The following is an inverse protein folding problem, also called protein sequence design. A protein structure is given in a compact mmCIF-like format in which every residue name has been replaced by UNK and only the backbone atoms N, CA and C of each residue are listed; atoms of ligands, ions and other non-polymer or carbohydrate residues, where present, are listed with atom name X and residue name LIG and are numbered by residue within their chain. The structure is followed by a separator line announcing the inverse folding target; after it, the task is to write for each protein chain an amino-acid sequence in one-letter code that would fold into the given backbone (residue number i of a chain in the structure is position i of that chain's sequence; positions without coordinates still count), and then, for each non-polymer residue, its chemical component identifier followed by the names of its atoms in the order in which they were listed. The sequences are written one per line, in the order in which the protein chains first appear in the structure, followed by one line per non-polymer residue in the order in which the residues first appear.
data_IF_198655652588
#
_entry.id   IF_198655652588
#
_cell.length_a   1.000
_cell.length_b   1.000
_cell.length_c   1.000
_cell.angle_alpha   90.00
_cell.angle_beta   90.00
_cell.angle_gamma   90.00
#
_symmetry.space_group_name_H-M   'P 1'
#
loop_
_entity.id
_entity.type
_entity.pdbx_description
1 polymer ?
#
# COMPACT_ATOMS: atom_id res chain seq x y z
N UNK A 1 8.81 -10.32 -16.10
CA UNK A 1 8.28 -8.84 -16.16
C UNK A 1 8.56 -7.81 -15.53
N UNK A 2 9.25 -7.11 -16.64
CA UNK A 2 9.43 -5.73 -16.53
C UNK A 2 8.53 -4.96 -15.77
N UNK A 3 8.35 -4.03 -14.52
CA UNK A 3 7.00 -2.87 -14.64
C UNK A 3 7.87 -1.54 -14.01
N UNK A 4 7.28 -0.49 -14.59
CA UNK A 4 7.28 -0.09 -14.46
C UNK A 4 6.93 0.96 -12.97
N UNK A 5 6.98 1.58 -12.18
CA UNK A 5 6.43 1.52 -11.23
C UNK A 5 6.40 3.48 -10.74
N UNK A 6 5.55 4.07 -10.32
CA UNK A 6 5.36 5.37 -10.39
C UNK A 6 3.95 5.92 -9.58
N UNK A 7 3.93 6.70 -9.08
CA UNK A 7 2.93 7.67 -8.00
C UNK A 7 1.90 7.91 -9.44
N UNK A 8 0.42 7.71 -8.89
CA UNK A 8 -0.68 7.86 -9.64
C UNK A 8 -0.48 9.49 -9.73
N UNK A 9 -0.91 10.08 -11.19
CA UNK A 9 -1.04 11.20 -11.87
C UNK A 9 -2.23 11.41 -12.35
N UNK A 10 -3.36 12.23 -12.38
CA UNK A 10 -4.19 12.92 -13.01
C UNK A 10 -5.22 11.86 -12.93
N UNK A 11 -6.47 11.80 -13.70
CA UNK A 11 -7.85 11.18 -13.38
C UNK A 11 -7.73 9.64 -13.53
N UNK A 12 -7.07 9.53 -14.94
CA UNK A 12 -7.28 8.09 -15.86
C UNK A 12 -6.11 7.03 -14.90
N UNK A 13 -4.99 7.28 -13.91
CA UNK A 13 -4.50 6.91 -13.24
C UNK A 13 -5.19 6.52 -11.95
N UNK A 14 -5.41 7.85 -11.20
CA UNK A 14 -6.81 7.29 -10.37
C UNK A 14 -7.77 6.43 -10.35
N UNK A 15 -8.14 6.32 -11.86
CA UNK A 15 -9.67 5.42 -11.81
C UNK A 15 -8.42 3.96 -11.95
N UNK A 16 -7.70 4.14 -12.43
CA UNK A 16 -7.16 2.47 -12.22
C UNK A 16 -6.53 2.08 -11.53
N UNK A 17 -5.90 2.92 -10.20
CA UNK A 17 -5.65 2.72 -8.80
C UNK A 17 -6.98 2.25 -8.26
N UNK A 18 -8.38 3.42 -8.21
CA UNK A 18 -9.67 2.89 -7.39
C UNK A 18 -9.78 1.48 -7.83
N UNK A 19 -10.17 1.21 -9.28
CA UNK A 19 -10.20 -0.46 -9.54
C UNK A 19 -9.41 -1.43 -8.89
N UNK A 20 -8.01 -1.02 -8.85
CA UNK A 20 -7.02 -2.04 -8.50
C UNK A 20 -7.32 -2.15 -6.85
N UNK A 21 -7.73 -1.61 -5.88
CA UNK A 21 -7.68 -0.96 -4.67
C UNK A 21 -9.45 -1.53 -4.44
N UNK A 22 -10.52 -1.37 -5.56
CA UNK A 22 -11.87 -2.14 -5.05
C UNK A 22 -11.85 -3.45 -5.66
N UNK A 23 -10.90 -4.12 -6.68
CA UNK A 23 -10.60 -5.68 -6.75
C UNK A 23 -10.04 -6.31 -5.85
N UNK A 24 -9.05 -5.46 -5.14
CA UNK A 24 -8.17 -6.38 -3.63
C UNK A 24 -9.26 -6.13 -2.36
N UNK A 25 -10.02 -5.37 -2.56
CA UNK A 25 -11.31 -5.18 -0.86
C UNK A 25 -12.39 -6.42 -1.47
N UNK A 26 -12.71 -6.72 -2.34
CA UNK A 26 -13.27 -7.91 -2.73
C UNK A 26 -12.89 -9.05 -2.64
N UNK A 27 -11.27 -9.26 -2.94
CA UNK A 27 -10.61 -10.41 -2.85
C UNK A 27 -10.30 -11.27 -1.38
N UNK A 28 -9.70 -9.76 -0.82
CA UNK A 28 -10.17 -9.77 0.99
C UNK A 28 -11.23 -9.93 1.87
N UNK A 29 -12.05 -9.61 0.98
CA UNK A 29 -13.61 -9.47 1.40
C UNK A 29 -13.72 -8.70 2.75
N UNK A 30 -13.18 -7.33 2.59
CA UNK A 30 -13.41 -6.06 3.64
C UNK A 30 -14.73 -6.04 3.34
N UNK A 31 -15.17 -5.69 4.50
CA UNK A 31 -16.31 -4.71 4.60
C UNK A 31 -16.57 -3.54 3.87
N UNK A 32 -15.64 -2.37 2.99
CA UNK A 32 -15.68 -1.59 2.89
C UNK A 32 -16.23 -1.42 1.16
N UNK A 33 -17.38 -1.06 1.39
CA UNK A 33 -18.43 -0.50 -0.26
C UNK A 33 -17.12 -0.12 -1.22
N UNK A 34 -17.19 -0.78 -2.30
CA UNK A 34 -16.47 -0.25 -3.63
C UNK A 34 -16.73 1.48 -3.49
N UNK A 35 -17.69 1.93 -3.46
CA UNK A 35 -17.95 3.25 -3.91
C UNK A 35 -16.91 3.77 -2.50
N UNK A 36 -16.94 3.20 -1.76
CA UNK A 36 -16.48 3.89 -0.23
C UNK A 36 -14.63 4.14 -0.41
N UNK A 37 -14.55 2.82 -1.08
CA UNK A 37 -13.05 2.66 -1.34
C UNK A 37 -12.48 3.60 -2.21
N UNK A 38 -13.40 3.89 -3.65
CA UNK A 38 -13.29 5.04 -4.63
C UNK A 38 -12.97 6.08 -3.96
N UNK A 39 -13.94 6.95 -3.38
CA UNK A 39 -13.55 8.04 -2.04
C UNK A 39 -12.58 8.32 -1.37
N UNK A 40 -12.42 7.32 -0.73
CA UNK A 40 -11.05 7.63 0.02
C UNK A 40 -9.87 7.86 -0.51
N UNK A 41 -9.66 6.99 -1.68
CA UNK A 41 -8.80 7.04 -2.97
C UNK A 41 -8.37 8.19 -3.17
N UNK A 42 -9.89 8.96 -3.62
CA UNK A 42 -9.67 10.21 -4.05
C UNK A 42 -9.30 11.36 -3.46
N UNK A 43 -9.54 11.10 -2.15
CA UNK A 43 -9.31 12.02 -1.30
C UNK A 43 -7.98 11.80 -0.50
N UNK A 44 -7.46 10.17 -0.55
CA UNK A 44 -5.87 10.21 -0.36
C UNK A 44 -5.15 10.82 -1.46
N UNK A 45 -5.63 11.09 -3.17
CA UNK A 45 -5.03 11.47 -4.16
C UNK A 45 -4.74 13.00 -3.97
N UNK A 46 -5.54 13.79 -3.54
CA UNK A 46 -5.67 15.03 -2.77
C UNK A 46 -4.50 15.50 -1.56
N UNK A 47 -4.36 14.54 -0.85
CA UNK A 47 -3.64 14.72 0.70
C UNK A 47 -1.49 14.70 0.13
N UNK A 48 -1.39 15.06 -0.99
CA UNK A 48 -0.01 15.16 -1.61
C UNK A 48 1.13 15.13 -0.70
N UNK A 49 0.57 15.93 0.38
CA UNK A 49 2.23 16.24 1.73
C UNK A 49 2.30 15.04 2.32
N UNK A 50 1.48 14.56 2.50
CA UNK A 50 1.35 13.12 3.87
C UNK A 50 0.91 11.58 3.26
N UNK A 51 0.30 11.83 1.82
CA UNK A 51 -0.12 10.64 1.13
C UNK A 51 0.35 10.10 -0.26
N UNK A 52 0.53 9.19 -0.61
CA UNK A 52 0.72 8.63 -2.01
C UNK A 52 -0.05 7.37 -2.37
N UNK A 53 -0.46 7.39 -3.35
CA UNK A 53 -0.84 6.06 -4.58
C UNK A 53 0.40 5.56 -5.04
N UNK A 54 1.34 4.73 -5.16
CA UNK A 54 2.07 3.91 -6.39
C UNK A 54 1.43 3.13 -7.13
N UNK A 55 1.16 3.02 -8.64
CA UNK A 55 0.80 2.14 -9.67
C UNK A 55 2.23 1.10 -10.04
N UNK A 56 2.56 0.14 -10.86
CA UNK A 56 2.89 -0.60 -10.88
C UNK A 56 2.22 -0.89 -12.41
N UNK A 57 3.16 -0.75 -13.93
CA UNK A 57 2.50 -0.72 -14.80
C UNK A 57 3.14 -1.79 -15.56
N UNK A 58 2.92 -2.77 -16.43
CA UNK A 58 3.08 -3.95 -17.01
C UNK A 58 3.07 -3.66 -18.19
N UNK A 59 3.35 -3.64 -20.04
CA UNK A 59 2.81 -3.10 -20.75
C UNK A 59 2.18 -2.04 -21.27
N UNK A 60 1.83 -1.38 -20.65
CA UNK A 60 0.95 -0.35 -20.40
C UNK A 60 -0.27 -0.62 -19.59
N UNK A 61 -0.26 -2.15 -18.63
CA UNK A 61 -1.71 -2.28 -18.19
C UNK A 61 -1.53 -1.94 -16.46
N UNK A 62 -2.02 -1.88 -15.87
CA UNK A 62 -1.98 -1.21 -14.16
C UNK A 62 -2.03 -2.50 -13.70
N UNK A 63 -1.02 -3.21 -13.00
CA UNK A 63 -0.99 -4.81 -12.28
C UNK A 63 -0.83 -4.87 -10.76
N UNK A 64 -0.52 -3.42 -10.07
CA UNK A 64 -0.45 -3.23 -9.26
C UNK A 64 -0.35 -2.12 -8.30
N UNK A 65 -0.78 -1.63 -7.01
CA UNK A 65 -0.89 -0.49 -6.24
C UNK A 65 -0.39 -0.71 -5.02
N UNK A 66 -0.03 0.37 -4.47
CA UNK A 66 0.61 0.38 -3.03
C UNK A 66 -0.31 1.73 -2.62
N UNK A 67 -0.65 2.14 -1.32
CA UNK A 67 -0.94 3.54 -0.74
C UNK A 67 -0.02 3.22 0.63
N UNK A 68 0.37 4.49 0.94
CA UNK A 68 1.43 5.24 1.85
C UNK A 68 0.57 6.56 2.54
N UNK A 69 0.57 6.34 3.72
CA UNK A 69 0.58 7.47 4.33
C UNK A 69 1.56 7.96 5.82
N UNK A 70 2.04 9.45 5.96
CA UNK A 70 2.71 9.86 6.83
C UNK A 70 2.10 10.03 8.17
N UNK A 71 3.04 9.50 9.25
CA UNK A 71 2.28 10.06 10.55
C UNK A 71 3.52 10.51 11.42
N UNK A 72 3.23 11.61 12.21
CA UNK A 72 3.97 12.22 13.07
C UNK A 72 3.70 11.56 14.58
N UNK A 73 4.86 11.21 15.23
CA UNK A 73 4.61 10.76 16.82
C UNK A 73 5.85 11.09 17.48
N UNK A 74 5.75 11.73 18.76
CA UNK A 74 7.05 12.42 20.04
C UNK A 74 8.10 10.77 19.37
N UNK A 75 7.84 9.87 19.64
CA UNK A 75 8.51 8.32 19.70
C UNK A 75 9.42 8.25 18.78
N UNK A 76 8.93 8.72 17.28
CA UNK A 76 9.39 8.18 16.20
C UNK A 76 9.77 9.46 15.29
N UNK A 77 8.89 10.40 15.69
CA UNK A 77 8.99 11.47 14.05
C UNK A 77 8.22 10.90 13.18
N UNK A 78 8.64 11.56 11.87
CA UNK A 78 7.92 10.83 10.61
C UNK A 78 8.42 9.46 10.96
N UNK A 79 7.07 9.03 10.54
CA UNK A 79 6.96 7.26 10.03
C UNK A 79 5.72 7.39 8.89
N UNK A 80 6.21 6.55 7.61
CA UNK A 80 5.68 6.00 7.13
C UNK A 80 4.45 4.54 7.10
N UNK A 81 3.30 4.57 6.88
CA UNK A 81 2.86 3.34 6.75
C UNK A 81 2.27 3.18 5.58
N UNK A 82 2.35 1.70 4.84
CA UNK A 82 1.83 1.33 4.29
C UNK A 82 0.36 0.54 4.28
N UNK A 83 -0.67 1.03 3.71
CA UNK A 83 -2.22 0.99 3.68
C UNK A 83 -2.54 0.32 3.20
N UNK A 84 -2.28 -0.14 1.87
CA UNK A 84 -2.50 -1.19 1.35
C UNK A 84 -1.41 -1.59 0.25
N UNK A 85 -1.14 -3.24 -0.16
CA UNK A 85 -0.73 -3.79 -1.40
C UNK A 85 -1.08 -4.59 -1.97
N UNK A 86 -1.25 -4.35 -2.94
CA UNK A 86 -1.83 -5.43 -4.12
C UNK A 86 -1.36 -5.71 -5.49
N UNK A 87 -1.67 -6.88 -5.69
CA UNK A 87 -0.97 -7.29 -6.91
C UNK A 87 -1.75 -8.10 -7.66
N UNK A 88 -2.49 -7.95 -8.75
CA UNK A 88 -3.39 -8.68 -9.42
C UNK A 88 -2.95 -10.73 -9.59
N UNK A 89 -3.85 -11.42 -9.56
CA UNK A 89 -3.24 -12.48 -9.37
C UNK A 89 -2.59 -12.87 -10.61
N UNK A 90 -2.74 -12.53 -11.80
CA UNK A 90 -1.91 -12.81 -12.91
C UNK A 90 -0.61 -12.24 -13.29
N UNK A 91 -0.10 -11.72 -12.54
CA UNK A 91 0.92 -11.04 -11.85
C UNK A 91 1.96 -11.72 -10.96
N UNK A 92 1.19 -11.96 -10.45
CA UNK A 92 1.93 -12.76 -9.02
C UNK A 92 2.97 -13.65 -9.24
N UNK A 93 3.98 -13.76 -8.50
CA UNK A 93 5.42 -14.75 -8.48
C UNK A 93 6.46 -13.90 -8.96
N UNK A 94 5.83 -12.75 -9.34
CA UNK A 94 7.68 -12.40 -10.02
C UNK A 94 8.19 -10.85 -9.80
N UNK A 95 8.23 -11.14 -8.54
CA UNK A 95 8.48 -10.01 -7.53
C UNK A 95 8.54 -8.56 -7.71
N UNK A 96 7.01 -8.47 -8.13
CA UNK A 96 6.71 -7.45 -8.27
C UNK A 96 5.83 -6.81 -7.06
N UNK A 97 5.64 -7.17 -5.88
CA UNK A 97 5.10 -6.95 -4.70
C UNK A 97 6.31 -6.17 -4.10
N UNK A 98 7.82 -7.07 -4.04
CA UNK A 98 9.22 -6.44 -3.30
C UNK A 98 9.49 -5.27 -3.85
N UNK A 99 9.35 -4.91 -5.21
CA UNK A 99 9.65 -3.97 -6.18
C UNK A 99 8.91 -3.01 -5.69
N UNK A 100 7.49 -3.29 -5.56
CA UNK A 100 7.01 -1.74 -4.83
C UNK A 100 7.05 -1.76 -3.16
N UNK A 101 7.68 -2.59 -2.29
CA UNK A 101 7.70 -2.05 -1.20
C UNK A 101 9.16 -1.31 -1.14
N UNK A 102 10.10 -1.84 -1.92
CA UNK A 102 11.30 -1.27 -2.25
C UNK A 102 11.00 0.18 -2.90
N UNK A 103 10.06 1.07 -3.65
CA UNK A 103 9.76 1.85 -3.84
C UNK A 103 8.82 2.93 -2.93
N UNK A 104 7.95 2.18 -1.93
CA UNK A 104 7.73 2.58 -0.78
C UNK A 104 8.67 3.03 -0.04
N UNK A 105 9.72 1.77 0.51
CA UNK A 105 10.60 2.69 1.34
C UNK A 105 11.81 3.57 0.77
N UNK A 106 11.95 4.08 -0.95
CA UNK A 106 12.31 5.24 -1.61
C UNK A 106 11.64 6.13 -1.39
N UNK A 107 10.44 6.09 -1.46
CA UNK A 107 9.61 7.48 -1.25
C UNK A 107 9.29 7.84 0.50
N UNK A 108 8.97 7.54 1.30
CA UNK A 108 9.30 7.41 2.77
C UNK A 108 10.63 7.93 3.06
N UNK A 109 11.36 7.42 2.89
CA UNK A 109 13.15 8.17 2.73
C UNK A 109 13.09 9.77 2.36
N UNK A 110 12.40 9.89 0.68
CA UNK A 110 12.41 11.37 0.55
C UNK A 110 11.59 12.02 1.06
N UNK A 111 10.47 11.76 1.73
CA UNK A 111 9.74 12.53 3.08
C UNK A 111 10.12 12.66 4.36
N UNK A 112 11.63 12.08 4.70
CA UNK A 112 12.09 12.49 5.78
C UNK A 112 11.23 11.15 7.35
N UNK A 113 11.08 10.44 6.44
CA UNK A 113 10.29 9.16 7.56
C UNK A 113 11.82 8.54 7.91
N UNK A 114 11.63 8.05 9.16
CA UNK A 114 12.65 7.18 9.66
C UNK A 114 12.48 5.90 9.41
N UNK A 115 11.27 5.30 9.63
CA UNK A 115 10.48 4.02 9.57
C UNK A 115 9.29 3.95 8.47
N UNK A 116 9.52 2.85 8.26
CA UNK A 116 7.95 2.40 7.56
C UNK A 116 7.18 1.24 8.30
N UNK A 117 6.24 1.42 8.99
CA UNK A 117 5.07 0.40 9.31
C UNK A 117 4.22 -0.38 8.20
N UNK A 118 3.97 -1.72 8.96
CA UNK A 118 2.54 -2.53 7.88
C UNK A 118 2.00 -3.08 9.20
N UNK A 119 0.62 -3.28 8.68
CA UNK A 119 -0.30 -4.25 9.55
C UNK A 119 -1.11 -5.03 8.97
N UNK A 120 0.22 -6.30 9.60
CA UNK A 120 -0.26 -7.25 8.90
C UNK A 120 -1.29 -8.00 9.58
N UNK A 121 -2.78 -8.53 8.84
CA UNK A 121 -3.90 -9.03 9.63
C UNK A 121 -3.58 -10.55 9.58
N UNK A 122 -4.74 -10.97 10.39
CA UNK A 122 -4.41 -12.70 11.29
C UNK A 122 -4.67 -13.17 9.54
N UNK A 123 -5.39 -13.00 9.06
CA UNK A 123 -5.79 -13.53 7.64
C UNK A 123 -4.40 -13.60 6.60
N UNK A 124 -3.93 -12.38 6.52
CA UNK A 124 -2.33 -12.41 5.50
C UNK A 124 -1.56 -12.84 6.17
N UNK A 125 -1.35 -12.78 7.29
CA UNK A 125 -0.67 -13.66 7.91
C UNK A 125 -0.76 -14.76 7.92
N UNK A 126 -1.87 -15.68 7.78
CA UNK A 126 -2.12 -17.36 7.37
C UNK A 126 -1.81 -17.35 5.90
N UNK A 127 -1.80 -16.39 4.80
CA UNK A 127 -1.44 -16.09 3.58
C UNK A 127 0.30 -16.21 3.41
N UNK A 128 1.27 -15.59 4.19
CA UNK A 128 2.44 -15.58 4.37
C UNK A 128 2.80 -14.50 4.48
N UNK A 129 1.53 -13.33 4.35
CA UNK A 129 2.58 -11.84 4.33
C UNK A 129 3.50 -11.69 5.48
N UNK A 130 3.18 -12.54 6.75
CA UNK A 130 3.90 -12.00 7.76
C UNK A 130 5.47 -12.68 7.61
N UNK A 131 5.71 -13.83 6.83
CA UNK A 131 7.10 -14.01 6.30
C UNK A 131 7.28 -13.00 4.77
N UNK A 132 6.53 -12.70 4.13
CA UNK A 132 7.02 -11.68 3.03
C UNK A 132 7.54 -10.65 3.70
N UNK A 133 6.67 -9.95 4.58
CA UNK A 133 7.48 -8.56 5.49
C UNK A 133 8.84 -8.86 5.71
N UNK A 134 8.48 -9.70 7.00
CA UNK A 134 10.14 -10.48 7.63
C UNK A 134 11.29 -10.57 6.66
N UNK A 135 11.10 -11.24 5.30
CA UNK A 135 12.22 -11.15 4.31
C UNK A 135 12.28 -9.85 3.43
N UNK A 136 12.12 -9.11 3.98
CA UNK A 136 12.06 -7.55 3.38
C UNK A 136 12.84 -6.96 4.77
N UNK A 137 13.08 -7.17 6.19
CA UNK A 137 13.66 -6.80 7.04
C UNK A 137 12.65 -5.96 7.74
N UNK A 138 11.13 -6.12 7.75
CA UNK A 138 10.26 -5.70 8.78
C UNK A 138 10.31 -6.30 10.37
N UNK A 139 10.31 -5.62 11.39
CA UNK A 139 10.51 -6.98 12.43
C UNK A 139 8.71 -6.05 13.24
N UNK A 140 8.35 -7.22 13.83
CA UNK A 140 7.55 -6.29 15.06
C UNK A 140 8.39 -6.04 16.21
N UNK A 141 8.08 -5.03 17.01
CA UNK A 141 8.22 -4.37 17.81
C UNK A 141 7.37 -5.29 19.50
N UNK A 142 6.38 -5.76 19.31
CA UNK A 142 5.60 -6.12 20.18
C UNK A 142 4.20 -5.42 20.89
N UNK A 143 4.26 -4.40 20.28
CA UNK A 143 3.12 -3.96 20.44
C UNK A 143 1.93 -4.45 19.58
N UNK A 144 0.71 -3.89 19.83
CA UNK A 144 -1.02 -4.56 19.07
C UNK A 144 -1.59 -3.10 18.94
N UNK A 145 -2.62 -3.45 17.83
CA UNK A 145 -3.31 -2.18 17.40
C UNK A 145 -4.71 -2.57 18.01
N UNK A 146 -4.80 -1.32 18.67
CA UNK A 146 -6.25 -2.11 18.60
C UNK A 146 -7.52 -0.56 18.39
N UNK A 147 -8.81 -0.94 18.01
CA UNK A 147 -9.42 -0.19 17.47
C UNK A 147 -11.21 0.07 17.99
N UNK A 148 -11.25 1.22 18.13
CA UNK A 148 -12.54 1.66 18.53
C UNK A 148 -13.57 2.70 17.22
N UNK A 149 -14.39 2.63 17.23
CA UNK A 149 -15.33 2.91 16.33
C UNK A 149 -15.72 4.30 16.72
N UNK A 150 -15.72 4.93 16.16
CA UNK A 150 -15.84 6.75 16.58
C UNK A 150 -17.32 7.95 15.75
#
# INVERSE_FOLDING_TARGET
MTAVIRKVAGEDELAAACRLLQQFFREEQFDTPPETVARHARSMSALEDHCVMLLAWADDLPVAVATLSMNFGIEFGWQAEIGDLYVVASARGQGLASQLVAECIAWARRKGARSLAVTVTTHGAGQGLDRFYRALGFQGDGRRVLLRGI
#
